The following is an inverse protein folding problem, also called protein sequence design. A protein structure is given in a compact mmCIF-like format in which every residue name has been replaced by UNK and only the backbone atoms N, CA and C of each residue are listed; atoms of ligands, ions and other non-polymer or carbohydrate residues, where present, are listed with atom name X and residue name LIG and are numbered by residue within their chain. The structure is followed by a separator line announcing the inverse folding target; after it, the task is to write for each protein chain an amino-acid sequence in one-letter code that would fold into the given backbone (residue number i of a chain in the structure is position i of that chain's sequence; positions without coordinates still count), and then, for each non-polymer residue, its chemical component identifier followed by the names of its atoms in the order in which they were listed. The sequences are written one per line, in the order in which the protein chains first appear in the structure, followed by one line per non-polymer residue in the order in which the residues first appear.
data_IF_544754928809
#
_entry.id   IF_544754928809
#
_cell.length_a   1.000
_cell.length_b   1.000
_cell.length_c   1.000
_cell.angle_alpha   90.00
_cell.angle_beta   90.00
_cell.angle_gamma   90.00
#
_symmetry.space_group_name_H-M   'P 1'
#
loop_
_entity.id
_entity.type
_entity.pdbx_description
1 polymer ?
#
# COMPACT_ATOMS: atom_id res chain seq x y z
N UNK A 1 0.14 27.98 -10.90
CA UNK A 1 -1.13 27.23 -10.58
C UNK A 1 -1.46 26.84 -9.32
N UNK A 2 -2.64 27.61 -8.68
CA UNK A 2 -2.81 26.59 -7.12
C UNK A 2 -3.19 25.31 -8.21
N UNK A 3 -3.00 24.55 -7.66
CA UNK A 3 -3.69 23.13 -7.87
C UNK A 3 -4.98 23.08 -6.70
N UNK A 4 -6.17 22.94 -7.36
CA UNK A 4 -7.27 22.95 -6.19
C UNK A 4 -7.27 21.45 -6.42
N UNK A 5 -7.89 20.78 -5.09
CA UNK A 5 -8.27 19.60 -5.24
C UNK A 5 -9.74 19.54 -5.74
N UNK A 6 -10.20 18.78 -6.89
CA UNK A 6 -11.09 18.49 -7.41
C UNK A 6 -12.27 17.47 -6.65
N UNK A 7 -13.44 17.92 -6.56
CA UNK A 7 -14.51 16.26 -6.53
C UNK A 7 -14.01 15.23 -6.69
N UNK A 8 -13.91 15.58 -7.98
CA UNK A 8 -13.12 14.35 -8.92
C UNK A 8 -12.22 13.62 -8.26
N UNK A 9 -11.00 14.28 -7.93
CA UNK A 9 -9.88 13.85 -7.83
C UNK A 9 -10.41 13.60 -5.99
N UNK A 10 -11.03 13.74 -5.12
CA UNK A 10 -11.12 13.24 -3.42
C UNK A 10 -11.99 12.05 -3.88
N UNK A 11 -13.12 12.15 -4.89
CA UNK A 11 -13.48 10.88 -4.84
C UNK A 11 -12.56 9.91 -5.48
N UNK A 12 -11.74 10.26 -6.48
CA UNK A 12 -10.60 9.08 -7.17
C UNK A 12 -9.84 8.44 -6.09
N UNK A 13 -9.30 9.48 -5.25
CA UNK A 13 -8.56 9.19 -3.92
C UNK A 13 -9.24 8.32 -2.55
N UNK A 14 -10.50 8.61 -2.88
CA UNK A 14 -11.53 7.62 -1.86
C UNK A 14 -11.64 6.46 -2.34
N UNK A 15 -12.42 6.16 -3.38
CA UNK A 15 -12.28 5.22 -3.82
C UNK A 15 -11.00 4.21 -4.21
N UNK A 16 -9.76 4.64 -4.10
CA UNK A 16 -8.93 4.16 -4.49
C UNK A 16 -8.56 3.29 -3.22
N UNK A 17 -8.11 4.01 -1.82
CA UNK A 17 -7.89 3.44 -1.06
C UNK A 17 -9.03 2.57 -0.38
N UNK A 18 -10.70 2.82 -0.35
CA UNK A 18 -11.58 2.07 -0.34
C UNK A 18 -11.23 0.56 -1.02
N UNK A 19 -10.59 0.93 -2.22
CA UNK A 19 -10.64 -0.38 -2.70
C UNK A 19 -9.54 -1.46 -2.61
N UNK A 20 -8.51 -0.88 -2.30
CA UNK A 20 -7.16 -1.47 -1.70
C UNK A 20 -7.16 -2.03 -0.05
N UNK A 21 -8.00 -1.74 0.58
CA UNK A 21 -8.55 -2.19 1.64
C UNK A 21 -9.42 -3.29 1.58
N UNK A 22 -10.37 -3.38 0.41
CA UNK A 22 -11.25 -4.37 -0.12
C UNK A 22 -10.56 -5.60 -0.18
N UNK A 23 -9.69 -5.56 -1.40
CA UNK A 23 -8.97 -6.10 -2.07
C UNK A 23 -7.77 -7.22 -0.62
N UNK A 24 -7.42 -6.14 0.11
CA UNK A 24 -6.40 -6.84 1.49
C UNK A 24 -7.86 -7.90 2.26
N UNK A 25 -8.57 -7.38 2.60
CA UNK A 25 -9.71 -8.01 3.36
C UNK A 25 -10.33 -9.09 2.77
N UNK A 26 -10.68 -9.33 1.50
CA UNK A 26 -11.03 -10.51 0.57
C UNK A 26 -10.10 -11.08 0.26
N UNK A 27 -8.52 -10.73 0.18
CA UNK A 27 -7.33 -11.71 0.31
C UNK A 27 -6.89 -12.21 1.87
N UNK A 28 -7.35 -11.65 2.90
CA UNK A 28 -7.13 -12.52 3.78
C UNK A 28 -8.15 -13.52 4.46
N UNK A 29 -9.32 -13.02 4.34
CA UNK A 29 -10.45 -14.16 3.89
C UNK A 29 -10.05 -15.11 3.43
N UNK A 30 -9.62 -15.60 2.37
CA UNK A 30 -9.28 -16.51 1.40
C UNK A 30 -8.11 -17.49 2.42
N UNK A 31 -7.27 -16.26 2.81
CA UNK A 31 -6.02 -17.06 3.73
C UNK A 31 -6.19 -18.17 5.14
N UNK A 32 -7.78 -17.17 5.52
CA UNK A 32 -8.00 -18.09 7.02
C UNK A 32 -8.96 -18.91 6.36
N UNK A 33 -8.96 -19.16 4.76
CA UNK A 33 -9.78 -21.13 4.54
C UNK A 33 -8.86 -21.88 4.23
N UNK A 34 -7.56 -21.57 4.65
CA UNK A 34 -6.17 -22.28 4.41
C UNK A 34 -5.66 -22.56 3.05
N UNK A 35 -5.95 -21.26 1.94
CA UNK A 35 -5.16 -20.92 0.99
C UNK A 35 -3.50 -20.48 1.69
N UNK A 36 -2.37 -20.74 0.53
CA UNK A 36 -1.09 -20.08 0.94
C UNK A 36 -1.35 -18.96 0.64
N UNK A 37 -0.81 -18.01 1.22
CA UNK A 37 -0.17 -16.81 0.71
C UNK A 37 0.34 -16.33 -1.08
N UNK A 38 0.95 -17.66 -0.85
CA UNK A 38 1.60 -16.93 -2.59
C UNK A 38 0.42 -17.16 -3.35
N UNK A 39 -0.26 -18.25 -3.18
CA UNK A 39 -1.46 -18.45 -4.14
C UNK A 39 -2.57 -17.68 -4.12
N UNK A 40 -2.76 -16.84 -3.25
CA UNK A 40 -4.20 -15.82 -3.24
C UNK A 40 -3.42 -14.45 -3.39
N UNK A 41 -1.52 -14.27 -3.68
CA UNK A 41 -1.15 -13.11 -3.93
C UNK A 41 -1.07 -13.26 -5.56
N UNK A 42 -0.76 -14.51 -5.99
CA UNK A 42 -0.55 -15.21 -7.69
C UNK A 42 -2.54 -14.81 -7.98
N UNK A 43 -3.03 -14.95 -7.95
CA UNK A 43 -4.69 -14.74 -8.00
C UNK A 43 -4.73 -13.79 -8.26
N UNK A 44 -4.54 -13.09 -6.87
CA UNK A 44 -4.83 -11.34 -7.08
C UNK A 44 -4.16 -10.63 -8.07
N UNK A 45 -2.88 -10.71 -8.14
CA UNK A 45 -2.45 -9.84 -8.99
C UNK A 45 -2.70 -10.60 -10.82
N UNK A 46 -3.00 -11.79 -10.82
CA UNK A 46 -3.50 -12.53 -12.19
C UNK A 46 -4.57 -11.45 -12.93
N UNK A 47 -5.42 -11.06 -11.88
CA UNK A 47 -6.79 -11.11 -12.21
C UNK A 47 -6.54 -9.26 -11.99
N UNK A 48 -5.79 -8.87 -10.99
CA UNK A 48 -5.62 -7.43 -10.84
C UNK A 48 -4.92 -6.28 -12.60
N UNK A 49 -4.40 -7.46 -13.69
CA UNK A 49 -3.75 -6.85 -14.35
C UNK A 49 -4.89 -6.49 -15.41
N UNK A 50 -6.07 -7.30 -15.31
CA UNK A 50 -7.53 -6.83 -16.75
C UNK A 50 -7.39 -5.17 -16.47
N UNK A 51 -7.82 -4.43 -15.22
CA UNK A 51 -8.18 -3.50 -15.42
C UNK A 51 -7.49 -2.31 -16.15
N UNK A 52 -6.00 -2.53 -15.78
CA UNK A 52 -5.49 -1.10 -16.58
C UNK A 52 -4.82 -2.29 -17.67
N UNK A 53 -4.69 -3.18 -18.07
CA UNK A 53 -4.73 -3.78 -19.80
C UNK A 53 -6.10 -2.80 -20.14
N UNK A 54 -7.04 -3.09 -19.62
CA UNK A 54 -8.32 -2.58 -20.39
C UNK A 54 -8.12 -1.22 -20.48
N UNK A 55 -7.47 -0.19 -19.89
CA UNK A 55 -7.19 1.00 -19.57
C UNK A 55 -6.38 1.45 -20.98
N UNK A 56 -5.20 0.83 -20.71
CA UNK A 56 -4.41 0.55 -22.09
C UNK A 56 -4.21 0.55 -23.50
N UNK A 57 -5.72 -0.13 -23.75
CA UNK A 57 -6.22 -0.79 -24.52
C UNK A 57 -7.12 0.35 -25.15
N UNK A 58 -7.84 0.93 -23.99
CA UNK A 58 -8.37 2.35 -24.73
C UNK A 58 -7.54 3.44 -24.90
N UNK A 59 -6.89 3.43 -23.96
CA UNK A 59 -6.29 4.80 -24.23
C UNK A 59 -5.35 4.70 -25.81
N UNK A 60 -4.79 3.34 -26.00
CA UNK A 60 -4.06 3.09 -26.82
C UNK A 60 -2.68 3.08 -27.46
N UNK A 61 -2.56 3.29 -25.96
CA UNK A 61 -1.15 3.37 -25.47
C UNK A 61 0.08 2.62 -25.33
N UNK A 62 0.12 1.68 -26.56
CA UNK A 62 0.45 0.35 -26.13
C UNK A 62 2.30 1.03 -26.08
N UNK A 63 2.93 1.60 -27.12
CA UNK A 63 3.93 2.10 -27.24
C UNK A 63 4.69 2.49 -25.84
N UNK A 64 4.28 2.91 -25.04
CA UNK A 64 4.58 3.27 -23.40
C UNK A 64 4.76 2.26 -22.51
N UNK A 65 4.40 0.86 -23.02
CA UNK A 65 4.55 -0.20 -22.06
C UNK A 65 5.79 -0.24 -21.89
N UNK A 66 6.99 0.28 -22.73
CA UNK A 66 8.55 0.08 -22.56
C UNK A 66 9.14 0.81 -21.35
N UNK A 67 9.37 0.32 -20.43
CA UNK A 67 9.92 1.60 -19.47
C UNK A 67 11.50 1.77 -20.57
N UNK A 68 11.30 3.26 -20.18
CA UNK A 68 12.57 4.12 -20.41
C UNK A 68 13.75 3.89 -19.60
N UNK A 69 13.53 3.30 -18.79
CA UNK A 69 14.80 2.39 -17.51
C UNK A 69 14.49 1.20 -16.62
N UNK A 70 14.92 0.46 -17.59
CA UNK A 70 14.26 -1.09 -17.57
C UNK A 70 15.08 -1.78 -16.17
N UNK A 71 16.73 -1.18 -15.83
CA UNK A 71 16.95 -1.13 -14.42
C UNK A 71 16.52 -1.14 -13.67
N UNK A 72 15.70 0.25 -13.23
CA UNK A 72 15.05 0.64 -12.17
C UNK A 72 13.57 0.52 -12.00
N UNK A 73 13.16 0.19 -12.93
CA UNK A 73 11.74 -0.44 -13.13
C UNK A 73 12.17 -1.80 -12.52
N UNK A 74 12.91 -2.48 -13.28
CA UNK A 74 13.22 -3.78 -12.32
C UNK A 74 12.95 -3.79 -10.86
N UNK A 75 14.00 -3.56 -10.20
CA UNK A 75 14.53 -2.92 -8.94
C UNK A 75 13.35 -2.37 -8.16
N UNK A 76 12.29 -1.48 -8.73
CA UNK A 76 10.58 -1.03 -8.01
C UNK A 76 10.05 -2.43 -8.31
N UNK A 77 10.29 -3.07 -8.99
CA UNK A 77 9.15 -4.48 -9.01
C UNK A 77 9.58 -5.19 -8.13
N UNK A 78 10.99 -5.87 -8.36
CA UNK A 78 11.19 -6.29 -6.96
C UNK A 78 11.09 -6.09 -5.58
N UNK A 79 11.19 -4.78 -5.49
CA UNK A 79 11.02 -4.13 -3.76
C UNK A 79 9.23 -4.46 -3.96
N UNK A 80 8.47 -4.07 -4.68
CA UNK A 80 7.72 -4.48 -4.43
C UNK A 80 6.47 -5.67 -4.50
N UNK A 81 7.03 -6.08 -5.08
CA UNK A 81 7.02 -8.00 -4.75
C UNK A 81 6.88 -8.39 -3.43
N UNK A 82 8.42 -7.65 -2.78
CA UNK A 82 8.58 -8.24 -1.23
C UNK A 82 7.46 -7.35 -0.61
N UNK A 83 7.61 -5.66 -0.83
CA UNK A 83 6.68 -5.29 -0.23
C UNK A 83 5.27 -6.28 -0.07
N UNK A 84 4.54 -6.29 -0.89
CA UNK A 84 3.24 -7.24 -1.32
C UNK A 84 3.54 -8.43 -0.39
N UNK A 85 4.46 -9.10 -0.36
CA UNK A 85 4.49 -10.09 0.07
C UNK A 85 4.32 -9.95 2.33
N UNK A 86 5.32 -8.89 2.58
CA UNK A 86 5.39 -8.60 4.01
C UNK A 86 3.60 -8.20 3.99
N UNK A 87 3.34 -7.40 3.51
CA UNK A 87 2.03 -6.81 4.07
C UNK A 87 1.02 -8.20 4.15
N UNK A 88 0.82 -9.09 3.43
CA UNK A 88 -0.27 -10.14 3.42
C UNK A 88 0.66 -11.15 4.53
N UNK A 89 1.73 -11.24 4.65
CA UNK A 89 2.29 -12.04 6.29
C UNK A 89 1.92 -11.00 7.46
N UNK A 90 2.08 -10.01 7.48
CA UNK A 90 1.05 -8.96 8.53
C UNK A 90 0.15 -9.36 8.57
N UNK A 91 -0.69 -9.14 7.67
CA UNK A 91 -2.29 -9.51 7.70
C UNK A 91 -2.69 -10.81 8.35
N UNK A 92 -1.65 -12.23 7.93
CA UNK A 92 -1.73 -13.01 8.72
C UNK A 92 -1.48 -13.46 10.08
N UNK A 93 -0.70 -12.50 10.63
CA UNK A 93 0.20 -12.66 11.99
C UNK A 93 -0.96 -11.90 12.80
N UNK A 94 -1.46 -10.39 11.88
CA UNK A 94 -1.94 -9.31 13.21
C UNK A 94 -3.01 -8.72 12.57
N UNK A 95 -4.12 -8.13 13.49
CA UNK A 95 -5.13 -7.29 13.13
C UNK A 95 -4.89 -6.02 11.96
N UNK A 96 -6.17 -5.88 10.70
CA UNK A 96 -6.02 -4.97 9.67
C UNK A 96 -5.74 -3.59 10.80
N UNK A 97 -6.50 -3.26 11.65
CA UNK A 97 -6.27 -2.09 12.03
C UNK A 97 -4.88 -1.80 12.62
N UNK A 98 -4.19 -2.76 13.37
CA UNK A 98 -2.63 -2.76 13.74
C UNK A 98 -1.68 -2.68 12.93
N UNK A 99 -2.14 -3.36 11.81
CA UNK A 99 -1.40 -3.64 10.55
C UNK A 99 -1.11 -2.41 9.57
N UNK A 100 -2.13 -1.53 9.25
CA UNK A 100 -2.10 -0.45 9.03
C UNK A 100 -1.95 0.52 9.76
N UNK A 101 -1.59 0.70 10.84
CA UNK A 101 -0.46 1.64 11.92
C UNK A 101 0.77 1.32 11.79
N UNK A 102 1.05 0.10 11.37
CA UNK A 102 3.00 -0.12 10.79
C UNK A 102 3.14 0.35 9.01
N UNK A 103 2.10 0.19 8.61
CA UNK A 103 2.26 0.59 7.13
C UNK A 103 2.08 2.34 7.33
N UNK A 104 1.33 2.95 8.01
CA UNK A 104 1.34 3.98 7.91
C UNK A 104 2.49 4.65 8.54
N UNK A 105 3.56 4.18 9.00
CA UNK A 105 5.30 4.81 9.17
C UNK A 105 5.63 5.28 7.81
N UNK A 106 5.30 4.32 6.13
CA UNK A 106 5.63 5.04 5.29
C UNK A 106 6.73 6.33 5.29
N UNK A 107 6.05 7.60 5.41
CA UNK A 107 5.79 8.91 5.47
C UNK A 107 6.94 9.16 6.20
N UNK A 108 7.15 8.27 7.40
CA UNK A 108 8.22 8.50 7.86
C UNK A 108 9.70 7.56 7.35
N UNK A 109 9.57 6.85 7.08
CA UNK A 109 10.77 6.49 6.29
C UNK A 109 10.88 6.76 5.34
N UNK A 110 10.00 7.75 4.57
CA UNK A 110 10.28 8.79 3.26
C UNK A 110 11.02 9.44 3.63
N UNK A 111 10.56 10.21 4.75
CA UNK A 111 11.65 11.44 5.28
C UNK A 111 13.24 11.09 5.89
N UNK A 112 13.22 9.99 6.04
CA UNK A 112 14.51 9.36 6.78
C UNK A 112 15.48 9.14 5.48
N UNK A 113 14.74 8.71 4.53
CA UNK A 113 15.69 8.39 3.64
C UNK A 113 15.72 9.41 2.81
N UNK A 114 15.15 10.24 2.71
CA UNK A 114 15.35 11.49 1.96
C UNK A 114 16.52 12.37 2.76
N UNK A 115 17.10 12.30 4.24
CA UNK A 115 17.84 12.78 4.74
C UNK A 115 18.65 12.16 4.94
N UNK A 116 18.62 10.72 4.84
CA UNK A 116 20.07 9.80 4.21
C UNK A 116 21.09 9.93 2.94
N UNK A 117 19.85 9.65 2.04
CA UNK A 117 20.72 9.31 0.69
C UNK A 117 20.13 10.71 -0.52
N UNK A 118 19.36 11.44 -0.30
CA UNK A 118 19.86 13.26 -0.90
C UNK A 118 20.23 14.02 0.17
N UNK A 119 20.84 14.03 1.33
CA UNK A 119 21.77 14.32 2.15
C UNK A 119 21.04 15.86 2.55
N UNK A 120 19.50 15.89 2.46
CA UNK A 120 18.91 16.97 3.01
C UNK A 120 18.46 16.88 4.34
N UNK A 121 18.88 18.50 5.12
CA UNK A 121 19.05 18.73 6.36
C UNK A 121 17.22 18.19 7.09
N UNK A 122 16.79 17.64 7.58
CA UNK A 122 15.50 17.20 8.83
C UNK A 122 15.52 18.93 9.22
N UNK A 123 14.49 19.36 9.25
CA UNK A 123 13.84 20.30 9.88
C UNK A 123 13.22 19.79 10.90
N UNK A 124 13.65 20.27 12.08
CA UNK A 124 12.94 20.57 13.79
C UNK A 124 11.44 19.59 13.79
N UNK A 125 10.46 20.49 12.65
CA UNK A 125 9.20 19.74 12.45
C UNK A 125 9.52 18.36 11.98
N UNK A 126 9.88 17.91 11.11
CA UNK A 126 10.07 16.72 10.35
C UNK A 126 10.90 15.83 11.42
N UNK A 127 11.66 16.15 12.68
CA UNK A 127 12.11 15.24 13.40
C UNK A 127 11.09 15.02 14.77
N UNK A 128 10.00 16.29 14.96
CA UNK A 128 9.13 15.96 15.65
C UNK A 128 7.81 15.13 15.13
N UNK A 129 7.39 15.04 13.97
CA UNK A 129 6.63 14.75 13.12
C UNK A 129 7.48 12.28 13.26
N UNK A 130 8.40 12.32 12.86
CA UNK A 130 9.33 11.23 13.49
C UNK A 130 9.06 10.34 14.09
N UNK A 131 9.23 11.18 15.65
CA UNK A 131 8.64 11.27 16.89
C UNK A 131 7.76 10.73 17.25
N UNK A 132 6.99 11.59 17.05
CA UNK A 132 5.29 11.41 16.77
C UNK A 132 5.17 9.67 16.08
N UNK A 133 4.75 9.32 15.17
CA UNK A 133 4.69 8.50 14.18
C UNK A 133 5.62 7.38 14.95
N UNK A 134 6.45 7.55 15.94
CA UNK A 134 7.10 5.85 16.44
C UNK A 134 6.48 5.81 17.43
N UNK A 135 5.97 6.87 18.29
CA UNK A 135 5.17 6.72 19.24
C UNK A 135 4.04 6.35 19.25
N UNK A 136 3.65 7.16 18.22
CA UNK A 136 2.31 5.78 17.56
C UNK A 136 2.69 4.70 17.45
N UNK A 137 3.35 3.91 16.94
CA UNK A 137 3.47 2.58 17.09
C UNK A 137 3.46 2.30 18.40
N UNK A 138 4.54 2.58 19.18
CA UNK A 138 4.33 2.13 20.46
C UNK A 138 3.51 2.02 21.02
N UNK A 139 2.45 3.23 21.11
CA UNK A 139 0.90 3.06 21.81
C UNK A 139 -0.11 2.26 21.20
N UNK A 140 0.36 1.90 19.82
CA UNK A 140 -0.84 1.10 18.95
C UNK A 140 -0.44 -0.16 19.66
N UNK A 141 0.69 -0.85 19.97
CA UNK A 141 1.04 -1.98 20.39
C UNK A 141 1.27 -2.31 22.18
N UNK A 142 0.63 -1.29 22.74
CA UNK A 142 0.66 -1.36 24.57
C UNK A 142 -0.88 -2.14 24.41
N UNK A 143 -0.38 -3.54 25.72
CA UNK A 143 -1.43 -4.28 25.66
C UNK A 143 -1.37 -4.01 27.43
N UNK A 144 -2.69 -4.28 27.93
CA UNK A 144 -2.96 -4.30 29.80
C UNK A 144 -1.68 -5.71 30.29
N UNK A 145 -1.32 -6.04 29.63
CA UNK A 145 -0.09 -7.06 30.09
C UNK A 145 1.40 -6.47 29.90
N UNK A 146 1.22 -5.18 29.53
CA UNK A 146 2.80 -4.62 28.71
C UNK A 146 3.20 -4.60 27.49
N UNK A 147 3.96 -4.20 26.60
CA UNK A 147 4.37 -4.26 25.73
C UNK A 147 4.27 -5.50 25.24
N UNK A 148 3.38 -5.59 24.15
CA UNK A 148 3.69 -6.75 23.49
C UNK A 148 4.67 -7.21 22.51
N UNK A 149 5.33 -8.68 22.79
CA UNK A 149 7.00 -8.81 22.18
C UNK A 149 6.45 -8.42 20.61
N UNK A 150 7.23 -7.57 20.50
CA UNK A 150 7.21 -7.77 19.23
C UNK A 150 7.46 -8.90 18.27
N UNK A 151 6.63 -9.18 17.03
CA UNK A 151 6.28 -10.26 16.43
C UNK A 151 6.98 -10.58 15.38
N UNK A 152 7.42 -11.43 14.25
CA UNK A 152 7.13 -11.55 12.86
C UNK A 152 6.64 -10.54 12.60
N UNK A 153 5.33 -10.63 12.27
CA UNK A 153 4.16 -9.77 11.80
C UNK A 153 4.38 -8.14 11.74
N UNK A 154 4.93 -7.50 13.02
CA UNK A 154 4.81 -6.10 13.19
C UNK A 154 6.71 -6.29 12.64
N UNK A 155 7.30 -6.97 12.46
CA UNK A 155 9.09 -6.84 12.25
C UNK A 155 8.54 -6.96 10.19
N UNK A 156 7.71 -7.73 9.59
CA UNK A 156 6.96 -7.44 8.31
C UNK A 156 6.40 -6.26 8.24
N UNK A 157 5.31 -6.09 8.80
CA UNK A 157 4.51 -4.42 8.86
C UNK A 157 5.81 -3.46 8.60
N UNK A 158 6.55 -3.05 9.48
CA UNK A 158 7.51 -2.32 9.20
C UNK A 158 8.78 -2.44 7.93
N UNK A 159 8.67 -3.46 7.74
CA UNK A 159 9.65 -3.93 6.77
C UNK A 159 9.02 -3.63 5.12
N UNK A 160 7.04 -3.50 5.51
CA UNK A 160 6.68 -3.24 4.00
C UNK A 160 6.78 -1.45 4.18
N UNK A 161 6.45 -1.15 4.87
CA UNK A 161 6.78 0.73 5.10
C UNK A 161 7.76 1.00 4.89
N UNK A 162 8.75 0.24 5.21
CA UNK A 162 10.01 0.24 4.72
C UNK A 162 10.25 0.66 3.33
N UNK A 163 10.03 -0.63 2.57
CA UNK A 163 9.91 -1.01 1.16
C UNK A 163 8.82 -0.06 -0.18
N UNK A 164 8.20 0.36 0.65
CA UNK A 164 7.19 0.69 -0.44
C UNK A 164 7.82 2.52 0.17
N UNK A 165 8.62 2.91 1.00
CA UNK A 165 8.28 4.20 1.14
C UNK A 165 10.71 4.37 0.39
N UNK A 166 10.91 3.44 0.03
CA UNK A 166 12.50 2.72 -1.38
C UNK A 166 11.51 3.16 -2.51
N UNK A 167 10.46 1.46 -2.60
CA UNK A 167 10.09 1.75 -3.83
C UNK A 167 9.55 3.39 -4.38
N UNK A 168 8.45 4.26 -3.88
CA UNK A 168 8.31 5.54 -3.77
C UNK A 168 9.78 6.36 -3.96
N UNK A 169 10.84 6.72 -3.57
CA UNK A 169 12.18 7.12 -3.50
C UNK A 169 12.71 6.80 -5.15
N UNK A 170 12.40 5.83 -5.56
CA UNK A 170 12.54 5.01 -6.90
C UNK A 170 12.08 5.53 -7.92
N UNK A 171 10.24 5.90 -7.57
CA UNK A 171 9.44 6.15 -8.49
C UNK A 171 9.37 7.40 -8.69
N UNK A 172 10.51 8.29 -7.88
CA UNK A 172 10.15 9.58 -8.01
C UNK A 172 11.67 10.20 -9.29
N UNK A 173 12.57 8.77 -9.14
CA UNK A 173 13.31 8.96 -10.11
C UNK A 173 12.98 8.83 -11.29
N UNK A 174 12.47 7.42 -11.70
CA UNK A 174 11.44 7.28 -12.70
C UNK A 174 10.19 7.90 -13.50
N UNK A 175 9.13 9.02 -12.61
CA UNK A 175 8.03 9.18 -12.79
C UNK A 175 8.28 10.02 -14.08
N UNK A 176 9.28 10.65 -14.11
CA UNK A 176 9.68 11.85 -15.59
C UNK A 176 9.38 10.83 -16.41
N UNK A 177 9.83 10.13 -16.96
CA UNK A 177 9.38 8.65 -17.63
C UNK A 177 8.18 7.99 -18.08
N UNK A 178 7.25 8.01 -17.63
CA UNK A 178 6.26 6.94 -16.95
C UNK A 178 4.64 7.73 -17.43
N UNK A 179 3.89 7.14 -18.38
CA UNK A 179 2.65 6.47 -18.40
C UNK A 179 2.26 5.18 -17.31
N UNK A 180 1.08 5.29 -17.17
CA UNK A 180 0.12 4.41 -16.26
C UNK A 180 0.26 2.93 -16.86
N UNK A 181 1.29 2.90 -17.89
CA UNK A 181 1.70 1.58 -18.61
C UNK A 181 2.78 0.51 -18.06
N UNK A 182 3.51 1.53 -17.41
CA UNK A 182 4.90 1.35 -15.97
C UNK A 182 3.93 0.35 -14.77
N UNK A 183 2.37 0.94 -14.42
CA UNK A 183 1.55 -0.23 -13.42
C UNK A 183 1.94 -1.53 -13.80
N UNK A 184 1.05 -1.30 -15.25
CA UNK A 184 0.86 -2.65 -16.01
C UNK A 184 2.45 -3.62 -15.95
N UNK A 185 3.57 -2.93 -16.52
CA UNK A 185 4.55 -4.03 -16.24
C UNK A 185 4.80 -4.58 -15.27
N UNK A 186 4.87 -3.24 -13.63
CA UNK A 186 5.06 -3.83 -12.63
C UNK A 186 4.07 -4.75 -11.41
N UNK A 187 3.30 -4.39 -12.76
CA UNK A 187 2.00 -5.69 -12.10
C UNK A 187 2.76 -7.30 -13.05
N UNK A 188 2.75 -6.84 -14.27
CA UNK A 188 3.17 -7.83 -14.88
C UNK A 188 4.19 -8.64 -14.19
N UNK A 189 5.53 -8.16 -14.23
CA UNK A 189 6.56 -8.58 -13.69
C UNK A 189 6.42 -9.48 -12.01
N UNK A 190 6.01 -8.52 -11.26
CA UNK A 190 5.24 -8.71 -9.70
C UNK A 190 4.62 -10.54 -9.66
N UNK A 191 3.54 -10.87 -11.20
CA UNK A 191 2.76 -11.68 -11.47
C UNK A 191 3.63 -12.93 -11.83
N UNK A 192 5.03 -12.65 -12.79
CA UNK A 192 5.88 -13.43 -13.28
C UNK A 192 6.73 -14.11 -11.94
N UNK A 193 7.14 -13.00 -11.00
CA UNK A 193 8.35 -13.32 -9.70
C UNK A 193 6.89 -14.25 -8.94
N UNK A 194 5.68 -14.07 -8.28
CA UNK A 194 4.90 -15.08 -7.86
C UNK A 194 4.79 -16.15 -8.80
N UNK A 195 5.04 -16.61 -10.11
CA UNK A 195 4.68 -17.56 -10.71
C UNK A 195 5.62 -18.65 -10.71
N UNK A 196 7.08 -18.05 -10.54
CA UNK A 196 8.54 -19.13 -10.29
C UNK A 196 8.60 -19.92 -9.41
N UNK A 197 7.88 -19.21 -8.42
CA UNK A 197 8.17 -20.01 -6.73
C UNK A 197 7.05 -21.00 -6.13
N UNK A 198 6.33 -21.45 -7.37
CA UNK A 198 4.93 -21.69 -6.50
C UNK A 198 4.04 -22.91 -7.56
N UNK A 199 5.19 -23.23 -8.11
CA UNK A 199 3.97 -24.76 -8.88
C UNK A 199 3.34 -25.89 -8.49
N UNK A 200 4.63 -26.08 -7.33
CA UNK A 200 4.20 -27.48 -6.52
C UNK A 200 3.42 -27.09 -5.05
N UNK A 201 3.28 -26.14 -5.18
CA UNK A 201 1.89 -26.20 -3.85
C UNK A 201 0.51 -25.68 -4.01
N UNK A 202 -0.04 -25.68 -5.35
CA UNK A 202 -1.28 -25.37 -5.67
C UNK A 202 -2.43 -25.91 -5.05
N UNK A 203 -3.46 -25.55 -4.20
CA UNK A 203 -4.15 -25.99 -3.65
C UNK A 203 -5.62 -26.38 -4.41
N UNK A 204 -5.97 -26.89 -4.64
CA UNK A 204 -7.22 -26.44 -5.44
C UNK A 204 -8.36 -25.71 -5.36
N UNK A 205 -8.29 -24.55 -6.21
CA UNK A 205 -9.67 -23.15 -5.16
C UNK A 205 -10.90 -23.67 -6.04
N UNK A 206 -11.66 -23.70 -4.69
CA UNK A 206 -13.22 -23.89 -4.69
C UNK A 206 -13.82 -22.33 -5.16
N UNK A 207 -15.25 -22.93 -5.57
CA UNK A 207 -15.71 -22.00 -6.34
C UNK A 207 -15.40 -20.55 -5.11
N UNK A 208 -16.06 -20.56 -4.20
CA UNK A 208 -16.06 -19.34 -3.57
C UNK A 208 -14.76 -18.48 -2.97
N UNK A 209 -13.80 -19.74 -3.29
CA UNK A 209 -12.10 -19.14 -2.82
C UNK A 209 -12.10 -17.78 -4.61
N UNK A 210 -12.65 -18.89 -5.29
CA UNK A 210 -12.12 -18.20 -6.63
C UNK A 210 -12.95 -16.87 -7.23
N UNK A 211 -14.13 -16.54 -6.59
CA UNK A 211 -14.77 -15.73 -6.61
C UNK A 211 -14.43 -14.49 -5.48
N UNK A 212 -14.13 -15.10 -4.15
CA UNK A 212 -13.66 -14.06 -3.52
C UNK A 212 -12.17 -13.15 -4.04
N UNK A 213 -11.07 -13.96 -4.36
CA UNK A 213 -9.91 -13.48 -5.36
C UNK A 213 -10.24 -12.83 -6.63
N UNK A 214 -11.32 -13.32 -6.88
CA UNK A 214 -11.60 -12.62 -8.25
C UNK A 214 -11.95 -11.04 -7.88
N UNK A 215 -12.92 -10.89 -7.14
CA UNK A 215 -13.21 -9.67 -6.48
C UNK A 215 -12.02 -8.42 -6.19
N UNK A 216 -11.14 -9.55 -5.01
CA UNK A 216 -10.04 -8.85 -4.84
C UNK A 216 -9.01 -8.56 -5.69
N UNK A 217 -8.89 -8.95 -6.94
CA UNK A 217 -7.89 -8.48 -7.86
C UNK A 217 -8.45 -7.37 -8.49
N UNK A 218 -9.94 -7.53 -9.11
CA UNK A 218 -10.67 -6.54 -9.83
C UNK A 218 -10.74 -5.30 -9.10
N UNK A 219 -10.74 -5.48 -7.57
CA UNK A 219 -10.28 -4.23 -7.26
C UNK A 219 -9.27 -3.63 -6.77
N UNK A 220 -8.66 -4.52 -6.36
CA UNK A 220 -6.73 -4.14 -6.81
C UNK A 220 -6.33 -3.33 -8.12
N UNK A 221 -6.96 -3.85 -9.61
CA UNK A 221 -6.74 -3.28 -10.39
C UNK A 221 -7.67 -1.82 -10.79
N UNK A 222 -8.57 -2.34 -10.77
CA UNK A 222 -9.68 -0.88 -10.54
C UNK A 222 -9.04 0.58 -9.48
N UNK A 223 -8.36 -0.14 -8.38
CA UNK A 223 -7.95 1.11 -7.07
C UNK A 223 -6.22 1.32 -8.13
N UNK A 224 -5.82 0.72 -8.91
CA UNK A 224 -4.54 1.28 -9.45
C UNK A 224 -4.89 1.87 -10.81
N UNK A 225 -5.84 1.76 -11.49
CA UNK A 225 -6.16 2.99 -12.41
C UNK A 225 -6.96 4.14 -11.99
N UNK A 226 -8.00 3.96 -10.62
CA UNK A 226 -8.32 5.38 -9.60
C UNK A 226 -6.87 6.24 -9.43
N UNK A 227 -5.61 5.59 -8.97
CA UNK A 227 -4.91 5.95 -8.32
C UNK A 227 -4.19 7.00 -9.33
N UNK A 228 -3.76 6.40 -10.15
CA UNK A 228 -3.15 6.41 -11.74
C UNK A 228 -3.97 8.01 -12.12
N UNK A 229 -5.33 7.63 -12.28
CA UNK A 229 -6.11 8.94 -12.58
C UNK A 229 -6.06 9.91 -11.93
N UNK A 230 -5.93 9.77 -10.71
CA UNK A 230 -6.05 10.51 -9.89
C UNK A 230 -4.64 11.86 -9.48
N UNK A 231 -3.60 11.01 -9.76
CA UNK A 231 -2.56 12.18 -9.72
C UNK A 231 -2.10 12.79 -11.23
N UNK A 232 -2.70 11.60 -12.29
CA UNK A 232 -2.33 12.38 -13.75
C UNK A 232 -2.74 13.97 -13.52
N UNK A 233 -3.61 14.51 -12.94
CA UNK A 233 -4.87 15.74 -12.66
C UNK A 233 -3.85 16.65 -11.75
N UNK A 234 -3.17 15.90 -10.21
CA UNK A 234 -3.54 16.72 -9.57
C UNK A 234 -2.10 15.68 -8.68
N UNK A 235 -1.09 17.09 -7.92
CA UNK A 235 0.10 16.34 -7.49
C UNK A 235 0.10 15.20 -6.47
N UNK A 236 0.64 14.34 -6.47
CA UNK A 236 0.48 13.35 -5.77
C UNK A 236 0.97 13.46 -3.85
N UNK A 237 1.36 14.73 -3.58
CA UNK A 237 0.93 14.87 -2.48
C UNK A 237 0.21 15.43 -1.76
N UNK A 238 -1.25 16.05 -2.88
CA UNK A 238 -2.64 16.03 -2.38
C UNK A 238 -3.20 14.91 -2.73
N UNK A 239 -2.53 13.94 -2.82
CA UNK A 239 -3.78 12.51 -3.19
C UNK A 239 -2.73 11.62 -2.03
N UNK A 240 -2.12 11.61 -1.34
CA UNK A 240 -1.19 10.74 -0.41
C UNK A 240 -2.38 11.03 1.11
N UNK A 241 -2.67 11.99 1.48
CA UNK A 241 -3.41 12.19 2.54
C UNK A 241 -5.04 11.16 2.44
N UNK A 242 -4.90 10.57 1.58
CA UNK A 242 -6.14 10.05 0.97
C UNK A 242 -6.08 8.50 1.57
N UNK A 243 -5.02 8.18 1.99
CA UNK A 243 -4.22 6.93 2.49
C UNK A 243 -5.16 6.49 3.80
N UNK A 244 -4.88 7.86 4.36
CA UNK A 244 -5.49 7.49 6.17
C UNK A 244 -6.97 7.41 6.31
N UNK A 245 -7.70 7.19 4.98
CA UNK A 245 -9.23 6.47 4.94
C UNK A 245 -8.86 4.98 5.25
N UNK A 246 -7.96 4.45 4.74
CA UNK A 246 -7.90 3.06 5.20
C UNK A 246 -8.21 2.89 6.20
N UNK A 247 -7.98 3.53 7.57
CA UNK A 247 -8.40 3.44 8.48
C UNK A 247 -9.64 2.68 9.09
N UNK A 248 -10.51 3.48 8.31
CA UNK A 248 -11.95 3.52 8.61
C UNK A 248 -12.17 2.39 8.08
N UNK A 249 -11.98 1.81 6.56
CA UNK A 249 -11.92 0.92 5.71
C UNK A 249 -11.67 -0.54 6.55
N UNK A 250 -10.07 -0.68 7.08
CA UNK A 250 -9.77 -1.46 8.15
C UNK A 250 -10.17 -1.50 9.38
N UNK A 251 -11.32 -0.68 10.05
CA UNK A 251 -11.81 -0.88 11.07
C UNK A 251 -12.98 -1.63 11.30
N UNK A 252 -13.68 -1.13 9.92
CA UNK A 252 -15.17 -1.39 9.03
C UNK A 252 -14.71 -3.17 8.91
N UNK A 253 -13.87 -3.51 8.09
CA UNK A 253 -13.70 -4.44 7.78
C UNK A 253 -13.34 -5.09 8.77
N UNK A 254 -12.44 -5.29 9.70
CA UNK A 254 -11.82 -5.92 10.90
C UNK A 254 -13.01 -6.32 12.06
N UNK A 255 -14.38 -5.50 12.19
CA UNK A 255 -15.17 -5.43 13.11
C UNK A 255 -16.35 -6.10 12.22
N UNK A 256 -16.92 -5.91 11.22
CA UNK A 256 -17.53 -6.90 10.23
C UNK A 256 -17.53 -8.09 9.71
N UNK A 257 -15.74 -8.35 9.37
CA UNK A 257 -15.45 -9.72 8.60
C UNK A 257 -14.87 -10.48 9.49
N UNK A 258 -13.99 -10.08 10.41
CA UNK A 258 -13.57 -10.71 11.32
C UNK A 258 -13.46 -10.24 12.52
N UNK A 259 -14.85 -9.83 12.73
CA UNK A 259 -15.01 -9.75 14.53
C UNK A 259 -14.02 -9.39 15.57
N UNK A 260 -13.20 -8.70 14.73
CA UNK A 260 -11.91 -7.83 15.48
C UNK A 260 -12.15 -6.93 16.39
N UNK A 261 -12.08 -7.00 17.57
CA UNK A 261 -12.34 -5.84 19.12
C UNK A 261 -11.90 -4.76 18.42
N UNK A 262 -12.25 -3.67 18.54
CA UNK A 262 -11.46 -2.14 18.69
C UNK A 262 -11.06 -1.83 19.51
N UNK A 263 -9.61 -1.97 19.55
CA UNK A 263 -8.81 -1.55 20.61
C UNK A 263 -8.42 -0.07 20.81
N UNK A 264 -8.41 0.72 21.95
CA UNK A 264 -8.80 1.75 22.16
C UNK A 264 -7.09 2.59 22.08
N UNK A 265 -6.42 1.80 22.05
CA UNK A 265 -4.57 1.70 21.83
C UNK A 265 -4.16 1.87 20.37
N UNK A 266 -5.00 1.07 19.48
CA UNK A 266 -4.66 1.03 18.06
C UNK A 266 -5.64 2.28 17.95
N UNK A 267 -6.33 3.12 18.39
CA UNK A 267 -7.07 4.17 18.20
C UNK A 267 -6.04 5.61 18.29
N UNK A 268 -5.43 5.07 19.44
CA UNK A 268 -4.69 6.32 19.95
C UNK A 268 -3.62 6.47 19.14
N UNK A 269 -2.69 5.38 18.92
CA UNK A 269 -1.56 5.17 18.03
C UNK A 269 -2.07 5.51 16.68
N UNK A 270 -3.10 5.30 15.96
CA UNK A 270 -3.43 5.51 14.82
C UNK A 270 -3.71 7.06 14.87
N UNK A 271 -4.40 7.77 15.54
CA UNK A 271 -4.65 9.70 15.72
C UNK A 271 -2.70 10.17 15.77
N UNK A 272 -1.42 9.72 16.52
CA UNK A 272 -0.26 10.11 16.10
C UNK A 272 0.21 9.78 15.23
N UNK A 273 0.09 8.49 14.49
CA UNK A 273 0.38 8.40 13.14
C UNK A 273 0.43 9.13 12.25
N UNK A 274 -1.09 9.11 12.17
CA UNK A 274 -1.87 10.43 11.21
C UNK A 274 -1.43 12.24 11.11
N UNK A 275 -1.47 12.36 12.64
CA UNK A 275 -0.24 13.67 12.99
C UNK A 275 0.70 14.04 12.91
N UNK A 276 1.61 12.71 12.69
CA UNK A 276 2.68 12.67 12.30
C UNK A 276 3.05 13.29 10.99
N UNK A 277 1.98 12.18 9.94
CA UNK A 277 1.68 12.32 8.30
C UNK A 277 1.47 13.70 8.15
N UNK A 278 0.20 14.47 8.46
CA UNK A 278 -0.16 15.50 8.78
C UNK A 278 1.02 16.68 8.80
N UNK A 279 1.81 16.44 10.12
CA UNK A 279 2.93 17.45 10.22
C UNK A 279 3.87 17.11 8.96
N UNK A 280 4.34 16.30 7.92
CA UNK A 280 5.52 15.72 7.14
C UNK A 280 4.52 17.09 5.90
N UNK A 281 3.25 16.52 5.60
CA UNK A 281 2.68 17.15 4.82
C UNK A 281 2.63 18.81 4.62
N UNK A 282 1.98 19.39 5.84
CA UNK A 282 1.62 21.04 5.55
C UNK A 282 2.41 21.91 5.15
N UNK A 283 4.08 21.49 5.02
CA UNK A 283 5.12 22.34 4.48
C UNK A 283 5.18 22.16 2.98
N UNK A 284 4.50 21.39 2.37
CA UNK A 284 4.63 21.45 0.78
C UNK A 284 3.84 22.53 0.46
N UNK A 285 3.20 23.11 1.23
CA UNK A 285 2.43 24.61 0.44
C UNK A 285 2.73 25.76 0.68
N UNK A 286 3.95 25.95 1.58
CA UNK A 286 4.86 27.19 1.59
C UNK A 286 5.80 27.25 0.61
N UNK A 287 6.54 26.81 -0.68
CA UNK A 287 7.10 26.94 -1.31
C UNK A 287 6.72 26.59 -2.80
#
# INVERSE_FOLDING_TARGET
MQHHLTPRTIALGLLTYLLFSTMDSLGRLVMQMGYTQQQVLMCIMSIALLPPLALVAYEKDWRNLWPRQPGLMALRVMFSCIELALVFYTFRHLQLAESYALFFTMPIWVALLAALLLHERLQPRQMLAIGLGFMGVIVSNLRPEGLSALSSGHLAGLGAALLAAIGFIVMRKVSHSGSGTNVVLAMFMGLASFNAVTLEQLLPLSGHALLLLSGAGLCAGIAHCSYLLAIRTTPAGLVAPFQYSQVLWALLYGTLLFHEPVQWQVLAGLVLIVSAGWLLVKKQKER
#
